data_IF_001338638707
#
_entry.id   IF_001338638707
#
_cell.length_a   1.000
_cell.length_b   1.000
_cell.length_c   1.000
_cell.angle_alpha   90.00
_cell.angle_beta   90.00
_cell.angle_gamma   90.00
#
_symmetry.space_group_name_H-M   'P 1'
#
loop_
_entity.id
_entity.type
_entity.pdbx_description
1 polymer ?
#
# COMPACT_ATOMS: atom_id res chain seq x y z
N UNK A 1 -23.98 6.89 9.38
CA UNK A 1 -24.54 5.45 9.25
C UNK A 1 -23.44 4.55 10.21
N UNK A 2 -24.34 3.42 10.98
CA UNK A 2 -22.88 2.95 11.59
C UNK A 2 -22.68 1.69 10.79
N UNK A 3 -20.93 1.69 10.69
CA UNK A 3 -20.03 0.63 10.39
C UNK A 3 -20.09 -0.33 11.05
N UNK A 4 -20.92 -1.87 10.29
CA UNK A 4 -20.65 -2.48 10.75
C UNK A 4 -19.18 -3.65 11.11
N UNK A 5 -18.50 -4.02 12.11
CA UNK A 5 -16.85 -4.47 11.92
C UNK A 5 -17.37 -5.72 13.17
N UNK A 6 -16.43 -7.02 12.48
CA UNK A 6 -16.50 -8.53 12.97
C UNK A 6 -15.04 -8.64 13.14
N UNK A 7 -14.39 -9.06 14.57
CA UNK A 7 -13.00 -9.14 14.72
C UNK A 7 -12.33 -10.39 15.21
N UNK A 8 -11.93 -10.94 14.89
CA UNK A 8 -11.47 -12.31 15.06
C UNK A 8 -10.23 -12.23 16.27
N UNK A 9 -10.45 -13.48 17.13
CA UNK A 9 -9.62 -13.29 18.55
C UNK A 9 -7.89 -12.67 17.62
N UNK A 10 -7.27 -11.78 18.76
CA UNK A 10 -6.51 -11.37 18.56
C UNK A 10 -5.93 -10.43 17.41
N UNK A 11 -7.19 -10.08 16.38
CA UNK A 11 -7.27 -8.96 15.54
C UNK A 11 -7.17 -7.59 16.21
N UNK A 12 -6.52 -6.82 15.17
CA UNK A 12 -6.20 -5.43 15.76
C UNK A 12 -7.22 -4.40 14.96
N UNK A 13 -8.04 -3.12 15.25
CA UNK A 13 -8.28 -2.09 14.48
C UNK A 13 -8.08 -0.90 15.27
N UNK A 14 -7.74 -0.12 14.28
CA UNK A 14 -7.23 1.38 14.26
C UNK A 14 -8.60 2.22 13.79
N UNK A 15 -8.91 3.13 15.49
CA UNK A 15 -10.10 3.95 15.37
C UNK A 15 -9.34 5.62 15.58
N UNK A 16 -8.89 6.09 14.95
CA UNK A 16 -8.62 7.43 14.84
C UNK A 16 -6.93 7.17 15.66
N UNK A 17 -6.79 7.66 16.88
CA UNK A 17 -5.94 7.49 17.75
C UNK A 17 -5.80 6.33 18.39
N UNK A 18 -6.97 5.77 18.64
CA UNK A 18 -6.70 4.41 19.08
C UNK A 18 -6.57 2.88 18.75
N UNK A 19 -6.09 2.32 19.39
CA UNK A 19 -6.05 0.49 18.75
C UNK A 19 -6.51 -0.11 20.11
N UNK A 20 -7.43 -0.69 19.08
CA UNK A 20 -8.52 -2.07 19.95
C UNK A 20 -7.94 -3.43 19.34
N UNK A 21 -7.36 -4.41 20.28
CA UNK A 21 -7.49 -5.57 20.40
C UNK A 21 -8.59 -6.33 21.06
N UNK A 22 -8.99 -7.02 19.99
CA UNK A 22 -9.59 -8.04 20.25
C UNK A 22 -9.19 -9.22 21.40
N UNK A 23 -9.74 -9.89 21.92
CA UNK A 23 -9.74 -10.49 22.87
C UNK A 23 -9.94 -12.20 22.57
N UNK A 24 -10.03 -13.11 22.98
CA UNK A 24 -10.49 -14.68 22.52
C UNK A 24 -11.06 -15.51 21.63
N UNK A 25 -12.31 -14.59 21.88
CA UNK A 25 -13.37 -14.62 21.26
C UNK A 25 -13.89 -14.31 19.75
N UNK A 26 -14.88 -14.22 18.96
CA UNK A 26 -15.05 -13.39 17.78
C UNK A 26 -16.00 -12.46 17.79
N UNK A 27 -16.04 -11.09 18.20
CA UNK A 27 -16.61 -9.70 18.43
C UNK A 27 -17.59 -9.27 16.87
N UNK A 28 -18.34 -8.96 17.06
CA UNK A 28 -19.06 -7.88 16.56
C UNK A 28 -19.40 -6.75 17.24
N UNK A 29 -19.27 -5.32 16.75
CA UNK A 29 -19.96 -4.41 17.01
C UNK A 29 -20.27 -3.53 15.69
N UNK A 30 -20.51 -2.12 16.37
CA UNK A 30 -20.87 -0.84 15.22
C UNK A 30 -20.02 0.48 16.05
N UNK A 31 -19.83 0.63 14.70
CA UNK A 31 -18.93 2.14 15.10
C UNK A 31 -19.71 3.05 14.76
N UNK A 32 -20.22 4.44 15.64
CA UNK A 32 -20.93 5.31 14.49
C UNK A 32 -19.93 6.80 15.25
N UNK A 33 -20.13 7.61 13.76
CA UNK A 33 -19.00 8.50 13.81
C UNK A 33 -17.88 8.91 12.69
N UNK A 34 -17.26 9.76 12.31
CA UNK A 34 -16.26 10.28 11.40
C UNK A 34 -15.12 10.18 11.52
N UNK A 35 -14.47 9.40 12.49
CA UNK A 35 -13.02 8.77 13.41
C UNK A 35 -12.76 7.90 11.50
N UNK A 36 -11.42 8.14 11.38
CA UNK A 36 -10.32 6.82 10.67
C UNK A 36 -10.71 6.35 11.36
N UNK A 37 -10.79 4.85 10.06
CA UNK A 37 -10.75 3.87 10.73
C UNK A 37 -9.62 2.58 10.16
N UNK A 38 -8.91 1.77 10.61
CA UNK A 38 -7.99 0.69 9.69
C UNK A 38 -8.35 -0.37 10.43
N UNK A 39 -8.03 -1.41 9.42
CA UNK A 39 -8.10 -2.95 10.19
C UNK A 39 -6.37 -2.70 9.94
N UNK A 40 -6.10 -3.96 10.92
CA UNK A 40 -4.72 -5.00 10.88
C UNK A 40 -4.26 -4.82 9.73
N UNK A 41 -5.15 -5.63 8.60
CA UNK A 41 -4.73 -6.06 7.54
C UNK A 41 -4.51 -4.90 6.21
N UNK A 42 -4.94 -3.82 6.80
CA UNK A 42 -4.76 -3.02 5.93
C UNK A 42 -3.47 -1.77 6.36
N UNK A 43 -3.18 -2.72 7.64
CA UNK A 43 -2.00 -1.48 7.92
C UNK A 43 -0.79 -1.68 7.50
N UNK A 44 -0.40 -0.95 6.57
CA UNK A 44 1.24 -0.89 6.77
C UNK A 44 1.96 -0.61 7.74
N UNK A 45 3.34 -0.77 7.78
CA UNK A 45 4.53 -0.63 8.81
C UNK A 45 5.75 0.60 8.30
N UNK A 46 6.52 1.12 8.84
CA UNK A 46 7.42 1.54 8.15
C UNK A 46 8.32 0.37 7.73
N UNK A 47 8.45 -0.35 8.73
CA UNK A 47 9.68 -1.67 8.27
C UNK A 47 9.20 -2.61 7.58
N UNK A 48 7.51 -2.33 7.27
CA UNK A 48 7.04 -3.41 6.10
C UNK A 48 6.88 -2.68 4.26
N UNK A 49 7.14 -1.37 4.70
CA UNK A 49 6.86 -0.38 3.37
C UNK A 49 8.50 -0.56 2.69
N UNK A 50 8.80 -1.87 1.86
CA UNK A 50 10.49 -1.90 1.62
C UNK A 50 10.35 -1.24 -0.15
N UNK A 51 9.22 -1.01 -0.54
CA UNK A 51 8.92 -0.60 -2.15
C UNK A 51 8.23 0.73 -1.82
N UNK A 52 9.13 1.12 -3.23
CA UNK A 52 8.03 2.72 -3.79
C UNK A 52 6.67 2.94 -3.72
N UNK A 53 6.16 2.36 -4.29
CA UNK A 53 4.58 1.93 -4.28
C UNK A 53 4.56 1.99 -3.07
N UNK A 54 4.93 0.86 -1.56
CA UNK A 54 4.38 0.62 -0.28
C UNK A 54 4.28 1.79 0.49
N UNK A 55 5.22 2.53 -0.07
CA UNK A 55 5.95 4.16 0.85
C UNK A 55 4.93 5.25 0.64
N UNK A 56 4.23 5.12 -0.76
CA UNK A 56 3.13 5.79 -1.31
C UNK A 56 1.98 5.34 -0.46
N UNK A 57 2.18 4.64 -0.02
CA UNK A 57 0.71 3.58 0.06
C UNK A 57 0.58 4.53 1.92
N UNK A 58 2.06 4.34 2.60
CA UNK A 58 2.52 4.25 3.66
C UNK A 58 2.02 5.97 4.00
N UNK A 59 2.57 6.68 3.12
CA UNK A 59 2.28 8.31 3.57
C UNK A 59 0.86 8.82 3.50
N UNK A 60 -0.25 7.68 2.47
CA UNK A 60 -1.28 7.89 2.03
C UNK A 60 -2.42 7.60 3.56
N UNK A 61 -1.65 6.55 4.35
CA UNK A 61 -1.92 5.77 5.29
C UNK A 61 -1.88 6.69 6.55
N UNK A 62 -0.83 7.63 6.97
CA UNK A 62 -0.06 8.59 7.95
C UNK A 62 -1.55 9.86 7.56
N UNK A 63 -1.72 10.32 6.50
CA UNK A 63 -2.28 11.55 5.61
C UNK A 63 -3.67 11.28 6.16
N UNK A 64 -4.78 9.92 6.15
CA UNK A 64 -5.88 9.36 6.75
C UNK A 64 -5.94 9.14 8.30
N UNK A 65 -5.07 8.63 9.14
CA UNK A 65 -4.91 9.36 10.38
C UNK A 65 -5.02 10.50 11.07
N UNK A 66 -3.95 11.37 10.22
CA UNK A 66 -3.74 12.47 10.73
C UNK A 66 -3.69 13.32 9.49
N UNK A 67 -4.66 14.23 9.38
CA UNK A 67 -5.20 14.84 7.83
C UNK A 67 -4.10 16.12 8.22
N UNK A 68 -4.27 16.28 9.15
CA UNK A 68 -4.03 18.18 9.83
C UNK A 68 -2.66 18.21 9.86
N UNK A 69 -1.94 17.14 9.37
CA UNK A 69 -0.34 17.33 9.48
C UNK A 69 0.22 17.79 8.52
N UNK A 70 1.01 19.17 8.47
CA UNK A 70 1.63 19.98 7.29
C UNK A 70 2.80 18.89 6.78
N UNK A 71 2.76 19.34 5.29
CA UNK A 71 3.49 18.61 5.18
C UNK A 71 3.86 17.07 4.28
N UNK A 72 3.05 16.66 5.22
CA UNK A 72 2.58 15.02 4.17
C UNK A 72 2.06 15.11 2.59
N UNK A 73 1.24 16.11 2.50
CA UNK A 73 1.11 16.19 0.92
C UNK A 73 2.27 16.30 -0.01
N UNK A 74 3.51 17.43 0.61
CA UNK A 74 4.42 17.86 -0.09
C UNK A 74 5.13 16.33 -0.14
N UNK A 75 5.08 15.61 0.41
CA UNK A 75 6.32 14.37 0.32
C UNK A 75 5.70 13.67 -0.29
N UNK A 76 4.16 13.20 -0.27
CA UNK A 76 3.71 12.18 -0.96
C UNK A 76 3.80 12.70 -2.28
N UNK A 77 3.32 13.80 -2.88
CA UNK A 77 3.49 14.14 -4.29
C UNK A 77 5.32 13.72 -4.79
N UNK A 78 5.86 14.35 -3.80
CA UNK A 78 7.56 14.28 -4.35
C UNK A 78 7.74 12.73 -4.41
N UNK A 79 7.21 11.54 -3.49
CA UNK A 79 7.42 10.38 -3.74
C UNK A 79 6.80 9.37 -4.97
N UNK A 80 5.38 10.40 -5.23
CA UNK A 80 4.75 10.36 -6.45
C UNK A 80 5.56 10.35 -7.77
N UNK A 81 6.42 11.07 -7.68
CA UNK A 81 6.81 12.45 -8.55
C UNK A 81 8.46 11.16 -9.20
N UNK A 82 8.86 10.75 -8.20
CA UNK A 82 9.85 9.72 -8.12
C UNK A 82 9.29 8.81 -8.87
N UNK A 83 8.68 8.22 -8.26
CA UNK A 83 8.15 7.10 -8.50
C UNK A 83 7.43 6.84 -10.23
N UNK A 84 7.11 8.03 -10.86
CA UNK A 84 6.70 8.21 -12.01
C UNK A 84 8.03 8.43 -12.89
N UNK A 85 8.89 8.73 -12.33
CA UNK A 85 9.86 9.24 -13.15
C UNK A 85 11.13 7.47 -13.82
N UNK A 86 10.88 6.60 -12.49
CA UNK A 86 11.33 5.10 -12.45
C UNK A 86 9.94 4.03 -13.49
N UNK A 87 8.63 4.26 -13.52
CA UNK A 87 7.79 4.04 -14.16
C UNK A 87 6.76 4.56 -14.81
N UNK A 88 6.73 5.56 -16.08
CA UNK A 88 5.90 6.08 -16.53
C UNK A 88 4.74 5.47 -16.86
N UNK A 89 4.31 3.59 -17.00
CA UNK A 89 4.16 2.97 -17.21
C UNK A 89 2.71 2.97 -16.22
N UNK A 90 2.83 3.31 -15.31
CA UNK A 90 1.86 3.73 -13.97
C UNK A 90 1.05 5.19 -13.62
N UNK A 91 1.13 5.76 -14.84
CA UNK A 91 0.48 7.33 -14.54
C UNK A 91 -1.55 7.42 -14.43
N UNK A 92 -1.84 5.89 -15.06
CA UNK A 92 -3.29 5.97 -14.86
C UNK A 92 -3.39 5.58 -13.43
N UNK A 93 -2.86 5.02 -12.84
CA UNK A 93 -3.05 4.57 -11.62
C UNK A 93 -2.39 5.86 -10.61
N UNK A 94 -1.82 6.30 -10.85
CA UNK A 94 -0.94 7.37 -9.88
C UNK A 94 -2.24 8.56 -10.15
N UNK A 95 -3.04 8.71 -11.38
CA UNK A 95 -4.01 9.71 -11.55
C UNK A 95 -5.61 9.39 -10.40
N UNK A 96 -5.42 8.14 -10.59
CA UNK A 96 -6.55 7.81 -9.66
C UNK A 96 -6.34 8.05 -8.70
N UNK A 97 -5.68 7.84 -7.79
CA UNK A 97 -5.11 7.89 -6.33
C UNK A 97 -4.81 9.78 -5.89
N UNK A 98 -4.01 10.34 -7.01
CA UNK A 98 -3.63 11.79 -6.82
C UNK A 98 -5.61 12.98 -6.46
N UNK A 99 -6.04 11.95 -7.69
CA UNK A 99 -7.87 12.59 -7.94
C UNK A 99 -8.25 12.28 -6.27
N UNK A 100 -7.85 11.47 -5.74
CA UNK A 100 -8.64 11.42 -4.83
C UNK A 100 -7.84 12.07 -3.22
N UNK A 101 -7.01 12.59 -3.44
CA UNK A 101 -6.04 12.99 -2.53
C UNK A 101 -6.39 14.42 -2.49
N UNK A 102 -6.15 14.87 -3.75
CA UNK A 102 -6.80 16.07 -3.54
C UNK A 102 -8.80 16.44 -3.27
N UNK A 103 -9.59 15.34 -4.08
CA UNK A 103 -10.72 15.38 -2.97
C UNK A 103 -10.93 15.71 -1.59
N UNK A 104 -9.61 14.55 -0.94
CA UNK A 104 -9.61 14.56 0.32
C UNK A 104 -10.16 13.39 0.96
N UNK A 105 -10.46 12.68 -0.13
CA UNK A 105 -11.54 11.06 0.08
C UNK A 105 -10.24 10.41 0.14
N UNK A 106 -9.14 10.18 1.50
CA UNK A 106 -7.66 9.56 1.46
C UNK A 106 -8.07 7.81 2.03
N UNK A 107 -9.39 7.25 1.84
CA UNK A 107 -9.85 6.48 2.59
C UNK A 107 -9.87 5.88 0.93
N UNK A 108 -10.42 6.07 0.23
CA UNK A 108 -10.75 5.67 -1.37
C UNK A 108 -9.27 6.02 -1.69
N UNK A 109 -8.45 6.75 -1.74
CA UNK A 109 -6.80 6.98 -1.76
C UNK A 109 -5.77 5.94 -2.04
N UNK A 110 -5.93 5.42 -0.23
CA UNK A 110 -5.50 4.17 -0.27
C UNK A 110 -6.23 3.02 -0.64
N UNK A 111 -7.62 2.22 -0.56
CA UNK A 111 -7.65 1.26 -1.78
C UNK A 111 -7.19 1.61 -2.92
N UNK A 112 -7.15 2.77 -3.79
CA UNK A 112 -6.89 3.35 -4.84
C UNK A 112 -5.38 2.70 -5.33
N UNK A 113 -4.75 2.97 -3.89
CA UNK A 113 -2.50 2.54 -3.67
C UNK A 113 -2.41 1.32 -4.30
N UNK A 114 -3.59 0.54 -3.37
CA UNK A 114 -3.31 -1.03 -3.48
C UNK A 114 -3.17 -1.69 -5.13
N UNK A 115 -3.78 -0.85 -5.88
CA UNK A 115 -3.36 -1.34 -7.58
C UNK A 115 -1.68 -1.26 -7.77
N UNK A 116 -1.63 -0.04 -7.09
CA UNK A 116 -0.18 0.90 -7.56
C UNK A 116 0.79 0.20 -7.00
N UNK A 117 0.49 -0.42 -5.39
CA UNK A 117 1.51 -1.59 -5.06
C UNK A 117 1.22 -2.96 -5.51
N UNK A 118 0.28 -3.76 -6.36
CA UNK A 118 -0.11 -4.62 -6.90
C UNK A 118 1.04 -4.61 -8.51
N UNK A 119 0.68 -3.81 -9.18
CA UNK A 119 1.13 -3.23 -10.15
C UNK A 119 2.69 -2.96 -10.51
N UNK A 120 3.41 -2.84 -8.96
CA UNK A 120 5.35 -2.60 -8.70
C UNK A 120 5.31 -4.02 -8.98
N UNK A 121 5.09 -4.61 -7.81
CA UNK A 121 4.95 -5.96 -7.40
C UNK A 121 5.23 -7.00 -8.75
N UNK A 122 4.19 -6.89 -9.52
CA UNK A 122 4.26 -7.73 -11.30
C UNK A 122 5.74 -6.97 -11.80
N UNK A 123 6.00 -5.86 -11.68
CA UNK A 123 6.82 -5.00 -12.67
C UNK A 123 8.51 -5.43 -11.86
N UNK A 124 8.34 -5.74 -10.49
CA UNK A 124 9.61 -6.60 -9.88
C UNK A 124 9.66 -8.49 -10.18
N UNK A 125 8.64 -8.50 -10.76
CA UNK A 125 8.97 -9.90 -10.92
C UNK A 125 8.52 -10.11 -12.19
N UNK A 126 8.56 -9.63 -13.15
CA UNK A 126 8.74 -9.88 -14.36
C UNK A 126 10.69 -9.30 -14.42
N UNK A 127 10.90 -8.14 -14.29
CA UNK A 127 12.71 -7.98 -13.99
C UNK A 127 13.19 -8.96 -13.52
N UNK A 128 13.11 -9.84 -12.61
CA UNK A 128 13.37 -10.93 -12.17
C UNK A 128 13.53 -11.88 -12.82
N UNK A 129 12.59 -12.37 -13.64
CA UNK A 129 12.73 -13.18 -14.45
C UNK A 129 13.44 -12.91 -15.93
N UNK A 130 13.45 -11.70 -15.72
CA UNK A 130 14.33 -10.86 -17.20
C UNK A 130 15.59 -11.19 -16.77
N UNK A 131 15.98 -11.09 -15.93
CA UNK A 131 17.75 -11.14 -15.23
C UNK A 131 18.30 -12.53 -14.79
N UNK A 132 16.92 -13.50 -14.57
CA UNK A 132 17.62 -15.26 -14.73
C UNK A 132 17.39 -15.68 -16.51
N UNK A 133 16.93 -15.44 -16.96
CA UNK A 133 16.59 -15.63 -18.70
C UNK A 133 18.26 -15.14 -19.16
N UNK A 134 18.88 -14.11 -18.89
CA UNK A 134 20.21 -13.65 -19.71
C UNK A 134 21.09 -14.06 -18.33
N UNK A 135 20.92 -14.69 -17.60
CA UNK A 135 22.12 -15.41 -16.67
C UNK A 135 22.35 -17.26 -17.00
N UNK A 136 21.38 -17.46 -18.08
CA UNK A 136 21.17 -19.05 -18.35
C UNK A 136 21.75 -18.54 -20.22
N UNK A 137 22.54 -17.56 -21.09
CA UNK A 137 22.36 -17.70 -22.54
C UNK A 137 23.47 -18.39 -22.69
N UNK A 138 23.68 -18.45 -23.40
CA UNK A 138 24.37 -19.86 -24.61
C UNK A 138 25.98 -20.36 -24.00
N UNK A 139 26.61 -20.00 -23.28
CA UNK A 139 28.39 -20.60 -22.77
C UNK A 139 27.56 -21.97 -21.94
N UNK A 140 26.30 -22.42 -21.53
CA UNK A 140 26.00 -23.54 -20.92
C UNK A 140 26.03 -24.74 -21.55
N UNK A 141 26.09 -24.55 -22.59
CA UNK A 141 25.72 -25.75 -23.63
C UNK A 141 27.05 -26.61 -23.98
N UNK A 142 27.98 -26.59 -23.41
CA UNK A 142 29.47 -27.03 -23.82
C UNK A 142 30.16 -28.03 -23.11
N UNK A 143 29.43 -28.90 -22.14
CA UNK A 143 30.62 -29.79 -21.28
C UNK A 143 28.95 -31.12 -20.81
N UNK A 144 28.71 -31.85 -21.61
CA UNK A 144 28.03 -33.48 -21.43
C UNK A 144 28.54 -34.08 -23.39
N UNK A 145 29.36 -33.90 -23.46
CA UNK A 145 30.35 -35.30 -24.62
C UNK A 145 31.55 -35.48 -24.54
N UNK A 146 31.97 -36.25 -23.41
CA UNK A 146 33.53 -37.06 -23.62
C UNK A 146 33.38 -38.27 -22.65
#
# INVERSE_FOLDING_TARGET
MALKVELKPNERIIIGTAVITNGDARIRFYIEGDAPILREKDILTPATADTPAKNIYLALQLMYLNPDVVGHQDLYFKMVTDFLGAAPSALSLVNDVNELVLEGEYYKALRAARALVAYEGELLSHAERGSELRAYGPDHAVAKRA
#
